data_IF_987780516769
#
_entry.id   IF_987780516769
#
_cell.length_a   1.000
_cell.length_b   1.000
_cell.length_c   1.000
_cell.angle_alpha   90.00
_cell.angle_beta   90.00
_cell.angle_gamma   90.00
#
_symmetry.space_group_name_H-M   'P 1'
#
loop_
_entity.id
_entity.type
_entity.pdbx_description
1 polymer ?
#
# COMPACT_ATOMS: atom_id res chain seq x y z
N UNK A 1 -8.57 -21.89 28.62
CA UNK A 1 -8.16 -21.97 27.51
C UNK A 1 -8.90 -22.18 26.15
N UNK A 2 -8.50 -21.06 25.40
CA UNK A 2 -9.23 -20.84 23.94
C UNK A 2 -9.62 -22.35 23.38
N UNK A 3 -10.68 -22.80 22.82
CA UNK A 3 -10.28 -24.04 21.77
C UNK A 3 -10.02 -23.71 20.50
N UNK A 4 -9.15 -24.81 20.32
CA UNK A 4 -8.15 -24.44 18.82
C UNK A 4 -9.71 -23.57 17.85
N UNK A 5 -9.33 -22.98 17.44
CA UNK A 5 -9.95 -22.60 16.12
C UNK A 5 -10.06 -23.49 14.64
N UNK A 6 -11.47 -24.38 14.90
CA UNK A 6 -11.56 -25.43 13.53
C UNK A 6 -11.46 -24.24 12.33
N UNK A 7 -10.49 -24.84 11.29
CA UNK A 7 -10.20 -24.19 9.85
C UNK A 7 -11.38 -23.82 9.31
N UNK A 8 -12.47 -22.86 9.72
CA UNK A 8 -13.23 -22.11 8.94
C UNK A 8 -12.99 -21.75 7.99
N UNK A 9 -13.76 -21.90 6.67
CA UNK A 9 -13.78 -21.47 5.24
C UNK A 9 -13.38 -19.94 5.28
N UNK A 10 -13.18 -19.03 5.01
CA UNK A 10 -13.03 -17.35 4.79
C UNK A 10 -13.99 -17.77 3.03
N UNK A 11 -14.75 -17.19 2.51
CA UNK A 11 -15.63 -16.64 1.64
C UNK A 11 -15.09 -15.13 1.27
N UNK A 12 -15.34 -15.07 0.05
CA UNK A 12 -14.92 -13.52 0.23
C UNK A 12 -15.77 -13.43 -1.10
N UNK A 13 -16.82 -12.37 -1.03
CA UNK A 13 -18.05 -11.54 -1.94
C UNK A 13 -18.75 -10.55 -1.90
N UNK A 14 -19.43 -10.03 -2.84
CA UNK A 14 -19.86 -8.57 -2.58
C UNK A 14 -20.40 -8.48 -1.38
N UNK A 15 -20.67 -6.85 -0.96
CA UNK A 15 -21.46 -6.53 0.01
C UNK A 15 -22.74 -6.50 -0.53
N UNK A 16 -24.05 -6.20 -0.10
CA UNK A 16 -24.87 -6.30 -1.15
C UNK A 16 -25.94 -5.72 0.27
N UNK A 17 -25.66 -6.34 0.88
CA UNK A 17 -27.42 -6.06 2.53
C UNK A 17 -27.29 -4.87 3.35
N UNK A 18 -28.03 -3.95 3.69
CA UNK A 18 -27.50 -3.37 4.58
C UNK A 18 -26.92 -3.65 5.72
N UNK A 19 -27.33 -4.77 6.58
CA UNK A 19 -26.47 -5.29 7.74
C UNK A 19 -24.81 -5.88 7.05
N UNK A 20 -24.74 -6.45 6.00
CA UNK A 20 -22.87 -6.01 5.33
C UNK A 20 -22.58 -4.80 5.79
N UNK A 21 -23.18 -3.68 5.23
CA UNK A 21 -22.52 -2.37 5.59
C UNK A 21 -22.20 -1.99 7.19
N UNK A 22 -23.51 -2.41 7.68
CA UNK A 22 -23.15 -2.07 9.39
C UNK A 22 -21.74 -3.12 9.48
N UNK A 23 -21.27 -3.89 9.25
CA UNK A 23 -20.24 -4.66 10.11
C UNK A 23 -19.01 -3.80 8.92
N UNK A 24 -19.03 -3.19 8.12
CA UNK A 24 -18.14 -2.26 7.40
C UNK A 24 -17.54 -1.27 9.09
N UNK A 25 -18.75 -0.72 9.14
CA UNK A 25 -18.51 0.42 10.01
C UNK A 25 -17.53 -0.13 11.39
N UNK A 26 -18.28 -1.29 12.00
CA UNK A 26 -17.55 -2.00 13.21
C UNK A 26 -16.55 -2.65 12.63
N UNK A 27 -15.79 -2.93 11.58
CA UNK A 27 -14.61 -3.01 10.99
C UNK A 27 -13.61 -2.04 11.00
N UNK A 28 -13.96 -1.24 10.43
CA UNK A 28 -13.65 0.94 10.28
C UNK A 28 -13.43 0.88 12.05
N UNK A 29 -14.13 1.18 12.83
CA UNK A 29 -13.57 1.77 14.49
C UNK A 29 -12.48 0.44 14.70
N UNK A 30 -13.04 -0.97 14.51
CA UNK A 30 -11.86 -1.50 15.25
C UNK A 30 -10.32 -2.15 14.84
N UNK A 31 -9.95 -1.71 13.26
CA UNK A 31 -8.98 -1.62 12.31
C UNK A 31 -8.29 -0.28 12.88
N UNK A 32 -8.81 0.60 12.56
CA UNK A 32 -8.01 1.93 12.72
C UNK A 32 -8.56 3.25 13.72
N UNK A 33 -9.67 2.36 14.59
CA UNK A 33 -9.88 3.61 15.85
C UNK A 33 -10.09 4.96 15.22
N UNK A 34 -11.03 4.60 14.32
CA UNK A 34 -11.93 6.23 13.59
C UNK A 34 -12.83 6.46 14.68
N UNK A 35 -12.98 7.47 14.85
CA UNK A 35 -14.07 8.37 15.21
C UNK A 35 -15.34 8.68 14.70
N UNK A 36 -16.53 8.79 15.07
CA UNK A 36 -17.48 8.38 14.43
C UNK A 36 -17.50 9.54 13.15
N UNK A 37 -16.98 10.89 13.18
CA UNK A 37 -16.38 11.82 12.53
C UNK A 37 -15.75 10.99 11.57
N UNK A 38 -14.85 10.38 11.84
CA UNK A 38 -13.56 9.62 10.56
C UNK A 38 -14.42 8.58 9.99
N UNK A 39 -15.60 7.90 10.60
CA UNK A 39 -16.22 6.78 10.06
C UNK A 39 -17.00 7.07 8.10
N UNK A 40 -16.72 5.90 7.77
CA UNK A 40 -17.63 6.15 6.91
C UNK A 40 -19.04 6.08 6.82
N UNK A 41 -19.86 7.33 6.93
CA UNK A 41 -21.32 7.07 6.92
C UNK A 41 -21.71 5.74 6.26
N UNK A 42 -22.99 5.04 6.98
CA UNK A 42 -23.98 3.60 6.09
C UNK A 42 -24.38 4.28 4.58
N UNK A 43 -24.77 5.57 4.80
CA UNK A 43 -25.51 5.94 3.51
C UNK A 43 -24.83 6.28 2.49
N UNK A 44 -23.78 6.56 2.87
CA UNK A 44 -22.46 7.20 2.09
C UNK A 44 -22.03 5.73 1.21
N UNK A 45 -21.77 4.60 2.01
CA UNK A 45 -21.12 3.45 1.36
C UNK A 45 -22.17 2.66 0.76
N UNK A 46 -23.72 2.97 1.07
CA UNK A 46 -24.69 2.30 0.02
C UNK A 46 -24.81 3.36 -1.03
N UNK A 47 -24.38 4.76 -1.08
CA UNK A 47 -24.76 5.20 -2.47
C UNK A 47 -23.58 5.21 -3.43
N UNK A 48 -22.10 5.20 -2.58
CA UNK A 48 -21.26 4.43 -3.34
C UNK A 48 -21.42 3.45 -4.41
N UNK A 49 -21.77 2.13 -3.54
CA UNK A 49 -22.29 1.12 -3.86
C UNK A 49 -23.20 1.17 -4.93
N UNK A 50 -24.06 1.50 -5.27
CA UNK A 50 -24.98 1.60 -6.07
C UNK A 50 -24.75 2.76 -7.42
N UNK A 51 -23.86 3.39 -6.88
CA UNK A 51 -22.63 4.53 -7.91
C UNK A 51 -21.95 3.26 -8.85
N UNK A 52 -21.78 1.95 -8.63
CA UNK A 52 -20.53 1.16 -9.42
C UNK A 52 -19.52 0.79 -8.71
N UNK A 53 -19.49 1.38 -7.23
CA UNK A 53 -18.16 1.39 -6.15
C UNK A 53 -18.13 -0.17 -6.06
N UNK A 54 -17.34 -0.65 -5.73
CA UNK A 54 -16.38 -2.57 -5.65
C UNK A 54 -16.46 -2.46 -4.06
N UNK A 55 -17.26 -3.31 -3.67
CA UNK A 55 -16.77 -3.31 -2.38
C UNK A 55 -16.90 -4.99 -2.05
N UNK A 56 -15.93 -5.53 -1.62
CA UNK A 56 -16.22 -6.85 -1.42
C UNK A 56 -15.64 -7.25 0.22
N UNK A 57 -15.93 -7.88 0.76
CA UNK A 57 -15.93 -8.42 1.96
C UNK A 57 -15.24 -10.08 2.10
N UNK A 58 -14.59 -10.39 3.22
CA UNK A 58 -14.43 -11.35 3.27
C UNK A 58 -15.06 -12.17 4.58
N UNK A 59 -15.63 -13.20 4.67
CA UNK A 59 -16.73 -13.54 5.62
C UNK A 59 -15.82 -15.01 6.56
N UNK A 60 -15.98 -15.51 7.72
CA UNK A 60 -16.14 -16.46 8.49
C UNK A 60 -17.66 -16.65 8.87
N UNK A 61 -18.67 -17.79 8.21
CA UNK A 61 -19.74 -17.75 8.48
C UNK A 61 -20.66 -16.53 8.04
N UNK A 62 -21.24 -15.58 9.38
CA UNK A 62 -21.85 -15.13 8.97
C UNK A 62 -21.03 -13.56 9.19
N UNK A 63 -19.54 -13.82 10.07
CA UNK A 63 -18.96 -12.32 10.10
C UNK A 63 -18.10 -12.20 9.62
N UNK A 64 -17.99 -10.68 8.63
CA UNK A 64 -17.05 -9.85 7.91
C UNK A 64 -16.04 -9.60 9.21
N UNK A 65 -14.90 -10.42 8.33
CA UNK A 65 -13.51 -10.20 8.84
C UNK A 65 -12.79 -9.78 8.34
N UNK A 66 -13.09 -9.10 7.25
CA UNK A 66 -12.21 -8.38 6.21
C UNK A 66 -13.32 -7.25 4.83
N UNK A 67 -12.22 -6.20 4.49
CA UNK A 67 -13.11 -6.12 3.65
C UNK A 67 -11.66 -4.85 2.35
N UNK A 68 -12.43 -5.04 1.38
CA UNK A 68 -11.95 -3.82 0.33
C UNK A 68 -12.86 -2.95 -0.35
N UNK A 69 -12.67 -1.93 -0.55
CA UNK A 69 -13.84 -0.77 -1.33
C UNK A 69 -12.41 -0.18 -2.00
N UNK A 70 -13.25 0.10 -3.11
CA UNK A 70 -13.01 1.42 -4.14
C UNK A 70 -13.94 1.85 -5.21
N UNK A 71 -13.63 3.18 -5.73
CA UNK A 71 -14.61 3.19 -6.60
C UNK A 71 -13.75 3.91 -7.93
N UNK A 72 -14.58 4.05 -9.03
CA UNK A 72 -13.91 4.84 -10.28
C UNK A 72 -13.84 6.35 -10.08
N UNK A 73 -12.39 5.86 -10.29
CA UNK A 73 -11.62 6.99 -10.49
C UNK A 73 -11.43 8.07 -11.92
N UNK A 74 -10.83 8.79 -12.11
CA UNK A 74 -10.31 9.62 -13.58
C UNK A 74 -8.89 10.21 -13.12
N UNK A 75 -7.92 9.73 -13.75
CA UNK A 75 -6.86 10.38 -13.83
C UNK A 75 -6.29 10.75 -15.39
N UNK A 76 -5.74 11.72 -15.57
CA UNK A 76 -5.62 12.79 -16.92
C UNK A 76 -6.23 11.86 -17.82
N UNK A 77 -8.07 12.11 -17.69
CA UNK A 77 -8.80 11.41 -18.68
C UNK A 77 -9.26 10.12 -18.91
N UNK A 78 -9.01 9.42 -18.17
CA UNK A 78 -8.74 7.89 -18.01
C UNK A 78 -9.29 7.34 -16.95
N UNK A 79 -10.35 6.51 -16.88
CA UNK A 79 -10.73 5.50 -15.87
C UNK A 79 -9.46 4.84 -15.14
N UNK A 80 -9.86 4.83 -14.06
CA UNK A 80 -9.56 3.82 -13.25
C UNK A 80 -10.20 3.56 -12.01
N UNK A 81 -9.54 2.33 -10.99
CA UNK A 81 -10.70 1.98 -10.06
C UNK A 81 -9.52 2.56 -8.31
N UNK A 82 -10.05 3.80 -7.86
CA UNK A 82 -9.35 4.02 -6.73
C UNK A 82 -9.60 3.28 -5.41
N UNK A 83 -8.36 2.44 -4.76
CA UNK A 83 -8.83 1.38 -4.20
C UNK A 83 -9.19 1.92 -2.76
N UNK A 84 -9.55 2.35 -2.06
CA UNK A 84 -9.56 3.64 -1.11
C UNK A 84 -9.24 3.11 0.52
N UNK A 85 -10.03 1.81 1.18
CA UNK A 85 -10.13 1.28 2.06
C UNK A 85 -9.46 -0.27 1.76
N UNK A 86 -8.53 -0.61 2.27
CA UNK A 86 -8.14 -2.70 2.36
C UNK A 86 -8.28 -2.52 4.36
N UNK A 87 -8.79 -3.01 4.82
CA UNK A 87 -9.27 -3.74 5.99
C UNK A 87 -9.07 -4.85 6.88
N UNK A 88 -8.13 -5.74 7.26
CA UNK A 88 -8.79 -7.04 8.02
C UNK A 88 -8.64 -7.09 9.56
N UNK A 89 -9.20 -7.48 9.89
CA UNK A 89 -9.53 -7.73 11.67
C UNK A 89 -7.89 -7.84 12.28
N UNK A 90 -7.60 -7.74 13.67
CA UNK A 90 -6.12 -8.42 13.60
C UNK A 90 -6.41 -10.08 14.14
N UNK A 91 -7.13 -10.67 14.93
CA UNK A 91 -7.32 -12.18 14.36
C UNK A 91 -7.19 -12.87 13.25
N UNK A 92 -7.27 -12.26 11.92
CA UNK A 92 -7.38 -12.97 10.72
C UNK A 92 -5.90 -12.31 9.94
N UNK A 93 -5.55 -11.41 10.36
CA UNK A 93 -4.14 -10.91 10.36
C UNK A 93 -2.94 -11.88 9.66
N UNK A 94 -1.73 -12.03 8.94
CA UNK A 94 -0.64 -13.07 8.48
C UNK A 94 -1.64 -14.03 7.84
N UNK A 95 -2.50 -14.24 7.32
CA UNK A 95 -3.25 -15.03 6.26
C UNK A 95 -3.64 -14.97 5.02
N UNK A 96 -2.88 -13.94 4.79
CA UNK A 96 -2.71 -13.66 3.11
C UNK A 96 -4.36 -12.64 2.31
N UNK A 97 -4.94 -12.47 3.73
CA UNK A 97 -6.16 -12.37 3.52
C UNK A 97 -6.46 -10.87 2.75
N UNK A 98 -5.82 -9.70 3.51
CA UNK A 98 -5.83 -8.33 2.16
C UNK A 98 -4.91 -8.97 1.06
N UNK A 99 -4.34 -9.95 0.63
CA UNK A 99 -3.12 -9.91 -0.57
C UNK A 99 -4.70 -10.41 -1.52
N UNK A 100 -5.49 -11.66 -0.81
CA UNK A 100 -7.09 -12.25 -1.69
C UNK A 100 -7.76 -11.56 -1.74
N UNK A 101 -8.26 -10.10 -0.79
CA UNK A 101 -9.42 -9.01 -1.45
C UNK A 101 -8.62 -8.24 -2.65
N UNK A 102 -7.30 -7.62 -2.59
CA UNK A 102 -6.53 -7.41 -3.86
C UNK A 102 -7.32 -7.95 -4.54
N UNK A 103 -6.45 -9.19 -4.71
CA UNK A 103 -7.20 -10.18 -6.30
C UNK A 103 -8.92 -9.94 -6.67
N UNK A 104 -9.41 -10.51 -5.87
CA UNK A 104 -10.63 -10.53 -5.70
C UNK A 104 -10.97 -9.12 -6.23
N UNK A 105 -10.57 -8.19 -6.19
CA UNK A 105 -10.90 -6.88 -6.65
C UNK A 105 -10.55 -6.71 -7.78
N UNK A 106 -8.93 -6.97 -8.19
CA UNK A 106 -9.11 -6.89 -9.27
C UNK A 106 -9.40 -7.73 -10.13
N UNK A 107 -9.79 -8.89 -10.02
CA UNK A 107 -10.96 -9.52 -11.14
C UNK A 107 -12.34 -8.93 -11.17
N UNK A 108 -12.89 -8.09 -10.18
CA UNK A 108 -13.88 -7.38 -10.64
C UNK A 108 -13.60 -6.08 -11.78
N UNK A 109 -12.51 -5.60 -11.43
CA UNK A 109 -12.02 -4.37 -12.12
C UNK A 109 -12.01 -4.80 -13.66
N UNK A 110 -11.08 -5.96 -13.81
CA UNK A 110 -10.60 -6.77 -15.01
C UNK A 110 -11.86 -6.87 -15.73
N UNK A 111 -13.41 -6.88 -15.25
CA UNK A 111 -14.73 -6.84 -16.07
C UNK A 111 -14.81 -5.67 -16.22
N UNK A 112 -14.78 -4.84 -15.39
CA UNK A 112 -15.59 -3.41 -15.80
C UNK A 112 -15.27 -2.68 -16.97
N UNK A 113 -15.94 -1.98 -17.48
CA UNK A 113 -16.12 -1.04 -18.72
C UNK A 113 -16.47 0.48 -18.25
N UNK A 114 -15.76 1.46 -18.75
CA UNK A 114 -16.32 2.88 -18.99
C UNK A 114 -16.30 3.19 -20.19
N UNK A 115 -17.56 3.07 -20.97
CA UNK A 115 -17.88 2.90 -22.11
C UNK A 115 -17.09 1.94 -22.87
N UNK A 116 -16.39 2.52 -23.90
CA UNK A 116 -15.45 1.50 -24.55
C UNK A 116 -14.10 1.09 -24.24
N UNK A 117 -13.94 1.92 -23.17
CA UNK A 117 -12.58 1.69 -22.32
C UNK A 117 -12.66 0.76 -21.20
N UNK A 118 -11.57 -0.40 -20.73
CA UNK A 118 -11.39 -1.04 -19.88
C UNK A 118 -10.34 -0.56 -19.16
N UNK A 119 -10.67 -0.82 -17.53
CA UNK A 119 -10.07 -0.24 -16.78
C UNK A 119 -8.62 -1.00 -16.78
N UNK A 120 -7.23 -0.82 -16.77
CA UNK A 120 -6.18 -1.29 -17.04
C UNK A 120 -5.26 -1.04 -15.60
N UNK A 121 -5.91 0.22 -14.52
CA UNK A 121 -5.12 0.63 -13.72
C UNK A 121 -5.89 0.48 -12.32
N UNK A 122 -5.30 0.22 -11.01
CA UNK A 122 -5.92 0.52 -9.94
C UNK A 122 -4.94 1.28 -8.92
N UNK A 123 -5.37 2.14 -8.88
CA UNK A 123 -4.34 3.45 -7.71
C UNK A 123 -5.12 3.26 -6.00
N UNK A 124 -4.07 3.46 -5.56
CA UNK A 124 -4.86 3.91 -4.24
C UNK A 124 -3.07 4.61 -2.78
N UNK A 125 -3.02 4.75 -1.93
CA UNK A 125 -2.14 5.46 -1.25
C UNK A 125 -1.64 4.39 0.02
N UNK A 126 -0.80 4.75 0.62
CA UNK A 126 -0.38 4.03 1.64
C UNK A 126 0.84 4.67 2.16
N UNK A 127 1.06 4.61 3.67
CA UNK A 127 2.03 4.91 4.40
C UNK A 127 3.33 4.60 4.14
N UNK A 128 4.61 5.12 3.97
CA UNK A 128 5.74 4.21 3.23
C UNK A 128 6.66 3.34 4.07
N UNK A 129 6.61 4.30 5.64
CA UNK A 129 6.79 3.65 6.61
C UNK A 129 6.03 2.12 7.22
N UNK A 130 5.39 1.99 6.91
CA UNK A 130 4.45 0.80 6.99
C UNK A 130 5.01 -0.09 6.28
N UNK A 131 6.51 -1.07 6.82
CA UNK A 131 7.01 -2.09 5.94
C UNK A 131 5.91 -3.23 5.66
N UNK A 132 5.22 -3.62 6.42
CA UNK A 132 4.32 -4.88 5.49
C UNK A 132 3.47 -4.77 4.39
N UNK A 133 3.13 -3.33 4.28
CA UNK A 133 1.78 -2.98 3.37
C UNK A 133 2.82 -2.82 2.21
N UNK A 134 3.99 -1.94 2.31
CA UNK A 134 5.37 -1.61 1.43
C UNK A 134 5.59 -3.19 0.57
N UNK A 135 5.38 -4.06 1.37
CA UNK A 135 5.99 -5.59 0.78
C UNK A 135 5.00 -6.24 0.85
N UNK A 136 3.11 -6.05 0.79
CA UNK A 136 2.50 -6.43 0.17
C UNK A 136 2.27 -5.91 -1.57
N UNK A 137 2.62 -4.55 -1.11
CA UNK A 137 2.16 -3.32 -2.77
C UNK A 137 3.23 -4.15 -3.61
N UNK A 138 4.31 -3.47 -3.71
CA UNK A 138 5.61 -3.96 -4.48
C UNK A 138 5.89 -5.15 -4.86
N UNK A 139 6.37 -6.26 -3.77
CA UNK A 139 7.01 -7.39 -3.48
C UNK A 139 5.20 -8.45 -4.04
N UNK A 140 4.62 -8.57 -3.73
CA UNK A 140 3.86 -9.61 -3.91
C UNK A 140 3.07 -9.01 -5.02
N UNK A 141 2.65 -7.82 -5.19
CA UNK A 141 1.12 -7.13 -5.91
C UNK A 141 1.72 -6.51 -7.36
N UNK A 142 3.22 -5.70 -7.06
CA UNK A 142 3.62 -5.77 -8.33
C UNK A 142 3.60 -4.24 -8.72
N UNK A 143 3.23 -3.10 -7.57
CA UNK A 143 2.83 -1.83 -7.74
C UNK A 143 4.04 -1.02 -8.48
N UNK A 144 4.38 -0.18 -8.53
CA UNK A 144 4.78 1.19 -8.70
C UNK A 144 4.55 2.58 -7.89
N UNK A 145 5.70 3.37 -7.64
CA UNK A 145 4.63 4.74 -7.04
C UNK A 145 5.30 5.93 -7.73
N UNK A 146 4.68 6.48 -8.35
CA UNK A 146 5.26 7.90 -9.07
C UNK A 146 5.39 9.03 -8.53
N UNK A 147 4.49 9.42 -7.40
CA UNK A 147 4.36 10.30 -6.44
C UNK A 147 4.45 9.75 -4.85
N UNK A 148 5.01 11.37 -4.07
CA UNK A 148 4.98 11.37 -2.18
C UNK A 148 4.17 12.51 -2.01
N UNK A 149 2.86 12.28 -1.30
CA UNK A 149 2.25 13.60 -0.72
C UNK A 149 2.17 13.92 0.77
N UNK A 150 2.49 14.91 1.01
CA UNK A 150 3.06 15.25 2.31
C UNK A 150 1.64 15.40 3.29
N UNK A 151 1.06 14.97 4.31
CA UNK A 151 0.34 15.14 5.01
C UNK A 151 -1.30 15.07 4.08
N UNK A 152 -1.11 14.46 3.36
CA UNK A 152 -2.16 13.95 2.23
C UNK A 152 -3.84 13.95 2.51
N UNK A 153 -4.15 13.52 4.01
CA UNK A 153 -5.22 13.55 4.98
C UNK A 153 -5.34 14.57 5.75
N UNK A 154 -4.16 15.29 5.83
CA UNK A 154 -4.35 16.63 6.46
C UNK A 154 -3.13 16.08 7.73
N UNK A 155 -3.20 17.37 8.82
CA UNK A 155 -2.27 16.93 9.73
C UNK A 155 -2.52 16.40 10.89
N UNK A 156 -4.15 16.68 10.87
CA UNK A 156 -4.82 15.94 12.46
C UNK A 156 -6.01 15.07 11.39
N UNK A 157 -6.11 13.83 12.10
CA UNK A 157 -6.96 12.90 11.60
C UNK A 157 -7.00 11.75 12.92
N UNK A 158 -8.11 11.36 13.50
CA UNK A 158 -8.91 10.47 14.76
C UNK A 158 -8.08 8.96 14.74
N UNK A 159 -7.32 8.28 13.46
CA UNK A 159 -7.14 7.41 13.51
C UNK A 159 -5.43 7.10 13.97
N UNK A 160 -5.21 6.00 14.50
CA UNK A 160 -3.96 5.78 15.74
C UNK A 160 -2.76 5.72 14.84
N UNK A 161 -3.58 5.28 13.11
CA UNK A 161 -2.46 4.76 12.04
C UNK A 161 -1.83 6.20 11.36
N UNK A 162 -2.29 7.32 12.04
CA UNK A 162 -2.03 9.08 11.54
C UNK A 162 -1.27 9.78 12.82
N UNK A 163 -1.00 9.60 13.61
CA UNK A 163 -0.19 9.95 15.10
C UNK A 163 1.45 10.75 14.48
N UNK A 164 2.02 9.96 13.23
CA UNK A 164 3.01 10.27 13.05
C UNK A 164 2.95 10.91 11.73
N UNK A 165 1.99 11.81 11.30
CA UNK A 165 1.73 12.37 9.94
C UNK A 165 1.01 11.76 8.98
N UNK A 166 0.35 12.41 8.23
CA UNK A 166 -0.34 11.10 7.11
C UNK A 166 0.20 11.28 5.26
N UNK A 167 1.64 11.22 5.67
CA UNK A 167 2.40 11.48 4.13
C UNK A 167 1.79 9.47 3.74
N UNK A 168 1.98 9.98 2.33
CA UNK A 168 1.25 8.65 1.51
C UNK A 168 2.30 9.09 0.22
N UNK A 169 2.75 6.89 -0.08
CA UNK A 169 3.34 6.98 -1.59
C UNK A 169 1.74 7.00 -2.11
N UNK A 170 1.22 7.44 -3.66
CA UNK A 170 0.75 7.25 -4.39
C UNK A 170 1.09 5.88 -5.16
N UNK A 171 0.44 4.87 -5.06
CA UNK A 171 0.69 3.59 -5.91
C UNK A 171 0.01 3.14 -6.88
N UNK A 172 0.43 3.00 -8.37
CA UNK A 172 -0.04 2.67 -9.42
C UNK A 172 0.02 0.77 -9.57
N UNK A 173 -1.10 0.03 -9.66
CA UNK A 173 -1.12 -1.06 -9.96
C UNK A 173 -1.44 -1.50 -11.34
N UNK A 174 -0.46 -1.55 -12.78
CA UNK A 174 -1.38 -2.38 -13.59
C UNK A 174 -1.72 -3.65 -13.84
N UNK A 175 -2.74 -3.36 -13.82
CA UNK A 175 -3.44 -5.00 -13.40
C UNK A 175 -3.33 -6.06 -14.32
N UNK A 176 -3.09 -5.65 -15.59
CA UNK A 176 -2.88 -5.78 -16.88
C UNK A 176 -1.25 -6.44 -17.41
N UNK A 177 -0.23 -6.02 -16.50
CA UNK A 177 1.31 -6.32 -16.86
C UNK A 177 1.57 -6.81 -17.07
N UNK A 178 2.49 -7.56 -17.49
CA UNK A 178 3.70 -8.74 -17.52
C UNK A 178 4.11 -8.23 -16.18
N UNK A 179 4.53 -7.47 -15.46
CA UNK A 179 5.28 -7.22 -14.27
C UNK A 179 4.13 -7.83 -13.07
N UNK A 180 3.12 -7.20 -13.48
CA UNK A 180 1.57 -7.99 -12.38
C UNK A 180 1.75 -9.37 -12.37
N UNK A 181 2.02 -10.29 -13.80
CA UNK A 181 1.41 -11.37 -13.56
C UNK A 181 2.32 -12.22 -13.24
N UNK A 182 3.92 -11.81 -13.38
CA UNK A 182 4.85 -12.22 -12.96
C UNK A 182 4.85 -12.75 -11.31
N UNK A 183 4.38 -11.42 -10.87
CA UNK A 183 4.60 -11.65 -8.94
C UNK A 183 3.01 -12.48 -8.74
N UNK A 184 2.43 -12.53 -9.64
CA UNK A 184 0.78 -13.55 -9.17
C UNK A 184 1.38 -15.00 -9.21
N UNK A 185 2.19 -15.10 -10.40
CA UNK A 185 2.90 -16.57 -10.37
C UNK A 185 3.92 -16.97 -9.51
N UNK A 186 4.23 -15.56 -8.48
CA UNK A 186 5.11 -16.16 -7.50
C UNK A 186 6.59 -16.00 -7.90
N UNK A 187 6.77 -15.14 -9.35
CA UNK A 187 8.06 -14.65 -9.87
C UNK A 187 8.71 -13.53 -8.90
N UNK A 188 8.79 -13.49 -7.90
CA UNK A 188 9.55 -12.35 -7.23
C UNK A 188 10.84 -11.78 -7.88
N UNK A 189 11.48 -11.08 -8.22
CA UNK A 189 12.61 -10.11 -8.71
C UNK A 189 13.47 -9.89 -6.99
N UNK A 190 12.84 -10.92 -6.41
CA UNK A 190 13.82 -10.63 -4.74
C UNK A 190 15.50 -10.46 -4.96
N UNK A 191 15.66 -11.97 -5.63
CA UNK A 191 17.38 -12.28 -5.51
C UNK A 191 18.42 -10.76 -6.70
N UNK A 192 17.36 -10.23 -7.76
CA UNK A 192 18.26 -9.52 -8.12
C UNK A 192 18.26 -7.67 -7.65
N UNK A 193 16.95 -7.85 -7.13
CA UNK A 193 16.60 -6.58 -5.78
C UNK A 193 17.59 -6.53 -4.90
N UNK A 194 17.86 -8.21 -4.18
CA UNK A 194 19.02 -7.78 -3.17
C UNK A 194 20.42 -7.38 -3.74
N UNK A 195 20.57 -8.03 -5.10
CA UNK A 195 22.16 -7.77 -5.61
C UNK A 195 21.83 -6.38 -6.25
N UNK A 196 21.13 -5.59 -6.42
CA UNK A 196 21.13 -4.35 -6.71
C UNK A 196 21.68 -3.47 -5.15
N UNK A 197 20.68 -3.96 -4.22
CA UNK A 197 20.62 -3.32 -2.35
C UNK A 197 21.89 -3.52 -2.12
N UNK A 198 22.90 -4.58 -2.65
CA UNK A 198 24.24 -4.57 -1.72
C UNK A 198 24.82 -3.82 -2.08
N UNK A 199 25.01 -3.76 -3.65
CA UNK A 199 25.87 -2.04 -4.72
C UNK A 199 25.31 -0.92 -4.03
N UNK A 200 24.09 -0.72 -3.76
CA UNK A 200 23.76 0.98 -3.31
C UNK A 200 23.86 1.28 -2.22
N UNK A 201 24.75 2.38 -2.38
CA UNK A 201 24.73 3.03 -0.60
C UNK A 201 22.97 4.14 -0.60
N UNK A 202 22.49 3.64 0.33
CA UNK A 202 21.13 4.45 0.59
C UNK A 202 21.18 5.47 0.69
N UNK A 203 20.20 6.21 0.25
CA UNK A 203 20.05 7.89 0.21
C UNK A 203 19.57 7.96 2.23
N UNK A 204 18.38 7.23 2.56
CA UNK A 204 18.46 6.74 3.81
C UNK A 204 19.19 5.53 4.18
N UNK A 205 19.86 5.28 5.37
CA UNK A 205 20.37 4.41 5.81
C UNK A 205 19.71 4.45 7.35
N UNK A 206 19.57 3.23 7.93
CA UNK A 206 19.92 2.89 9.50
C UNK A 206 20.78 2.59 9.89
N UNK A 207 21.14 3.26 11.13
CA UNK A 207 22.59 3.58 11.66
C UNK A 207 22.67 2.33 12.61
N UNK A 208 23.52 2.40 13.32
CA UNK A 208 23.73 1.55 14.58
C UNK A 208 22.64 1.72 15.91
N UNK A 209 22.43 3.08 16.01
CA UNK A 209 21.86 3.33 17.23
C UNK A 209 19.86 3.08 16.58
N UNK A 210 19.83 2.62 15.48
CA UNK A 210 18.56 2.81 15.07
C UNK A 210 17.84 4.45 14.42
N UNK A 211 18.84 4.90 13.99
CA UNK A 211 18.37 6.61 13.60
C UNK A 211 18.85 6.51 12.63
N UNK A 212 17.66 7.33 11.22
CA UNK A 212 18.02 7.73 9.79
C UNK A 212 19.07 8.54 9.99
N UNK A 213 20.22 8.14 8.80
CA UNK A 213 21.48 8.37 8.27
C UNK A 213 21.06 9.02 7.13
N UNK A 214 21.31 10.63 6.62
CA UNK A 214 21.29 10.89 5.36
C UNK A 214 22.32 10.85 4.71
N UNK A 215 22.19 10.19 3.28
CA UNK A 215 23.88 10.22 2.63
C UNK A 215 23.37 11.58 1.85
N UNK A 216 24.90 11.85 1.13
CA UNK A 216 24.91 13.10 -0.21
C UNK A 216 23.96 13.00 -1.49
N UNK A 217 22.61 13.89 -0.98
CA UNK A 217 22.06 14.03 -2.11
C UNK A 217 22.29 14.34 -3.73
N UNK A 218 23.23 15.16 -3.67
CA UNK A 218 23.81 15.55 -5.01
C UNK A 218 24.29 14.03 -6.01
N UNK A 219 24.92 13.58 -4.91
CA UNK A 219 26.22 12.17 -5.60
C UNK A 219 24.82 11.29 -5.61
N UNK A 220 23.64 10.72 -4.82
CA UNK A 220 22.74 9.89 -5.10
C UNK A 220 21.60 10.90 -6.69
N UNK A 221 21.95 11.75 -6.59
CA UNK A 221 20.86 11.96 -7.74
C UNK A 221 21.28 11.91 -9.10
N UNK A 222 22.50 11.58 -9.20
CA UNK A 222 23.66 11.10 -10.35
C UNK A 222 23.50 9.61 -10.96
N UNK A 223 22.60 8.82 -9.71
CA UNK A 223 22.85 7.63 -10.12
C UNK A 223 21.70 7.04 -11.24
N UNK A 224 20.94 6.14 -11.39
CA UNK A 224 20.34 5.26 -11.94
C UNK A 224 19.34 4.86 -11.13
N UNK A 225 20.00 4.49 -9.80
CA UNK A 225 19.29 3.10 -8.56
C UNK A 225 19.52 4.42 -7.52
N UNK A 226 18.60 4.50 -6.49
CA UNK A 226 18.98 4.64 -5.24
C UNK A 226 18.10 3.82 -4.02
N UNK A 227 18.83 4.14 -2.94
CA UNK A 227 17.87 2.89 -2.21
C UNK A 227 17.27 3.95 -1.02
N UNK A 228 16.21 3.56 -0.04
CA UNK A 228 15.57 4.45 0.84
C UNK A 228 15.27 3.20 1.91
N UNK A 229 16.01 3.07 3.14
CA UNK A 229 15.85 2.20 4.02
C UNK A 229 15.09 3.18 4.87
N UNK A 230 13.70 1.65 5.57
CA UNK A 230 12.80 2.00 6.79
C UNK A 230 12.57 0.95 7.92
N UNK A 231 12.32 1.44 8.90
CA UNK A 231 12.16 0.55 9.86
C UNK A 231 11.39 -0.88 9.10
N UNK A 232 11.71 -2.06 9.98
CA UNK A 232 10.65 -3.24 10.09
C UNK A 232 9.89 -2.69 10.38
N UNK A 233 8.92 -2.20 11.63
CA UNK A 233 8.21 -1.94 12.19
C UNK A 233 8.31 -0.80 12.73
N UNK A 234 7.24 0.63 12.13
CA UNK A 234 7.40 1.96 12.79
C UNK A 234 6.10 1.87 13.78
N UNK A 235 5.62 1.01 14.00
CA UNK A 235 4.46 1.10 15.51
C UNK A 235 5.71 0.87 16.40
N UNK A 236 6.31 -0.23 16.36
CA UNK A 236 6.77 -0.40 17.41
C UNK A 236 8.08 0.21 18.04
N UNK A 237 8.68 1.29 17.07
CA UNK A 237 9.43 2.51 17.09
C UNK A 237 8.72 3.64 17.92
N UNK A 238 7.59 3.88 17.46
CA UNK A 238 6.73 4.95 17.94
C UNK A 238 5.96 4.50 19.06
N UNK A 239 5.74 3.45 19.44
CA UNK A 239 5.54 2.62 21.39
C UNK A 239 6.61 2.98 21.94
N UNK A 240 8.02 2.83 21.90
CA UNK A 240 9.01 3.01 22.35
C UNK A 240 9.82 4.44 22.16
N UNK A 241 9.55 5.35 21.32
CA UNK A 241 10.37 6.10 21.20
C UNK A 241 9.48 7.32 19.81
N UNK A 242 8.52 8.11 20.11
CA UNK A 242 8.02 9.11 19.19
C UNK A 242 8.50 10.08 18.73
N UNK A 243 9.51 10.10 19.56
CA UNK A 243 10.64 11.47 18.76
C UNK A 243 11.71 10.65 17.68
N UNK A 244 12.35 9.26 17.89
CA UNK A 244 12.66 8.71 16.88
C UNK A 244 11.55 8.50 15.53
N UNK A 245 10.76 8.45 15.81
CA UNK A 245 9.43 7.77 15.10
C UNK A 245 9.13 9.32 13.87
N UNK A 246 9.43 10.16 14.63
CA UNK A 246 9.17 11.74 13.88
C UNK A 246 10.42 11.86 13.08
N UNK A 247 11.85 11.74 13.46
CA UNK A 247 12.88 11.40 12.88
C UNK A 247 12.99 10.51 11.73
N UNK A 248 12.64 9.31 11.81
CA UNK A 248 12.26 8.56 10.48
C UNK A 248 10.94 9.40 9.13
N UNK A 249 9.78 9.69 9.91
CA UNK A 249 9.12 10.13 8.73
C UNK A 249 9.63 11.53 8.20
N UNK A 250 10.57 12.65 9.08
CA UNK A 250 11.15 13.72 8.14
C UNK A 250 11.88 13.27 7.31
N UNK A 251 13.29 12.10 7.69
CA UNK A 251 13.98 11.89 6.70
C UNK A 251 13.47 11.36 5.43
N UNK A 252 12.81 10.13 5.84
CA UNK A 252 12.03 9.86 4.43
C UNK A 252 11.11 10.61 3.89
N UNK A 253 10.17 11.77 4.24
CA UNK A 253 9.84 12.51 3.68
C UNK A 253 10.55 13.74 3.02
N UNK A 254 11.66 13.61 3.13
CA UNK A 254 13.01 14.61 2.58
C UNK A 254 13.44 13.75 1.46
N UNK A 255 13.31 12.24 1.74
CA UNK A 255 14.59 11.70 0.33
C UNK A 255 13.21 10.89 -0.71
N UNK A 256 11.86 10.85 -0.41
CA UNK A 256 10.93 10.67 -1.56
C UNK A 256 10.89 11.82 -1.98
N UNK A 257 10.55 12.79 -1.20
CA UNK A 257 10.46 14.37 -2.20
C UNK A 257 11.23 14.54 -3.20
N UNK A 258 12.59 15.09 -2.68
CA UNK A 258 13.82 15.08 -3.51
C UNK A 258 14.10 13.93 -4.88
N UNK A 259 13.93 13.01 -4.31
CA UNK A 259 14.12 11.59 -5.54
C UNK A 259 12.85 11.63 -7.04
N UNK A 260 11.93 11.68 -5.51
CA UNK A 260 10.87 11.69 -7.00
C UNK A 260 10.30 13.16 -7.39
N UNK A 261 11.19 13.85 -7.30
CA UNK A 261 10.68 15.44 -8.25
C UNK A 261 11.66 15.56 -8.93
N UNK A 262 13.27 14.40 -8.65
CA UNK A 262 14.45 14.39 -9.61
C UNK A 262 13.90 13.48 -10.25
N UNK A 263 13.08 12.65 -11.01
CA UNK A 263 12.63 12.01 -12.32
C UNK A 263 13.01 10.47 -11.33
N UNK A 264 12.90 10.56 -10.32
CA UNK A 264 12.75 8.93 -10.04
C UNK A 264 11.14 8.45 -9.64
N UNK A 265 11.06 7.03 -9.81
CA UNK A 265 9.93 6.62 -9.19
C UNK A 265 10.02 5.40 -8.27
N UNK A 266 9.29 4.81 -7.45
CA UNK A 266 9.40 3.31 -6.32
C UNK A 266 9.32 2.63 -7.48
N UNK A 267 10.27 1.66 -7.19
CA UNK A 267 10.13 0.18 -8.40
C UNK A 267 9.42 -0.63 -7.51
N UNK A 268 10.62 -1.30 -6.68
CA UNK A 268 10.21 -2.12 -5.56
C UNK A 268 10.54 -1.92 -4.19
N UNK A 269 10.50 -2.97 -2.99
CA UNK A 269 10.33 -3.04 -1.66
C UNK A 269 11.29 -4.29 -1.30
N UNK A 270 12.39 -4.11 -0.94
CA UNK A 270 12.55 -5.42 0.10
C UNK A 270 12.31 -5.42 1.59
N UNK A 271 11.82 -6.35 2.43
CA UNK A 271 11.43 -6.04 3.57
C UNK A 271 12.45 -6.66 4.67
N UNK A 272 13.75 -7.06 4.20
CA UNK A 272 15.11 -7.44 4.99
C UNK A 272 15.44 -7.34 3.89
N UNK A 273 17.08 -6.40 4.00
CA UNK A 273 17.96 -6.16 3.30
C UNK A 273 19.35 -6.96 4.05
N UNK A 274 19.20 -6.29 5.69
CA UNK A 274 20.11 -7.17 6.47
C UNK A 274 19.64 -8.24 7.35
N UNK A 275 19.78 -8.85 6.69
CA UNK A 275 19.14 -10.15 8.19
C UNK A 275 17.53 -10.36 8.49
N UNK A 276 17.15 -11.22 9.66
CA UNK A 276 15.44 -11.59 9.53
C UNK A 276 14.94 -9.76 10.37
N UNK A 277 16.27 -9.19 11.29
CA UNK A 277 15.18 -8.39 11.74
C UNK A 277 15.86 -6.50 11.07
N UNK A 278 16.29 -7.14 9.88
CA UNK A 278 16.63 -5.59 9.37
C UNK A 278 16.18 -4.95 8.69
N UNK A 279 16.45 -3.79 8.64
CA UNK A 279 15.52 -2.46 7.66
C UNK A 279 14.96 -3.01 6.61
N UNK A 280 13.87 -2.57 6.45
CA UNK A 280 13.58 -2.58 5.41
C UNK A 280 13.83 -1.53 3.65
N UNK A 281 14.13 -1.98 2.77
CA UNK A 281 14.23 -0.89 1.89
C UNK A 281 13.65 -0.82 0.18
N UNK A 282 13.50 0.75 -0.02
CA UNK A 282 12.98 0.98 -1.59
C UNK A 282 13.81 1.32 -2.40
N UNK A 283 13.51 0.58 -3.13
CA UNK A 283 14.36 0.65 -4.64
C UNK A 283 13.54 1.58 -6.11
N UNK A 284 14.59 2.65 -5.95
CA UNK A 284 13.77 3.91 -6.56
C UNK A 284 14.83 3.64 -8.02
N UNK A 285 13.91 3.93 -8.92
CA UNK A 285 14.84 3.80 -10.50
C UNK A 285 14.52 5.44 -11.21
N UNK A 286 15.52 5.78 -11.92
CA UNK A 286 15.30 6.88 -12.70
C UNK A 286 14.84 6.71 -14.07
N UNK A 287 13.85 7.82 -14.73
CA UNK A 287 13.36 7.31 -15.97
C UNK A 287 12.04 7.03 -16.14
N UNK A 288 11.46 7.38 -17.34
CA UNK A 288 9.87 7.17 -17.44
C UNK A 288 9.07 5.63 -16.93
N UNK A 289 8.39 5.98 -16.04
CA UNK A 289 7.61 4.81 -15.50
C UNK A 289 6.98 4.34 -17.19
N UNK A 290 6.55 5.10 -18.22
CA UNK A 290 5.77 4.03 -19.23
C UNK A 290 7.12 3.14 -19.99
N UNK A 291 7.98 3.90 -20.30
CA UNK A 291 9.04 2.54 -20.37
C UNK A 291 9.51 1.26 -19.56
N UNK A 292 9.20 2.16 -18.45
CA UNK A 292 9.47 0.81 -17.58
C UNK A 292 8.07 -0.36 -17.07
N UNK A 293 7.06 0.32 -17.45
CA UNK A 293 5.90 -0.64 -17.77
C UNK A 293 5.05 0.35 -18.86
N UNK A 294 5.69 -0.73 -19.72
CA UNK A 294 4.80 -0.28 -20.86
C UNK A 294 3.41 -0.01 -20.97
N UNK A 295 2.47 -0.98 -20.25
CA UNK A 295 1.36 -1.39 -20.38
C UNK A 295 0.21 -0.13 -19.39
N UNK A 296 1.35 1.03 -19.13
CA UNK A 296 0.72 2.39 -18.58
C UNK A 296 0.67 3.08 -19.59
N UNK A 297 1.36 3.04 -20.53
CA UNK A 297 1.28 4.05 -22.34
C UNK A 297 0.63 3.87 -22.65
N UNK A 298 -0.76 4.59 -22.84
CA UNK A 298 -2.00 4.30 -23.77
C UNK A 298 -1.52 4.97 -24.93
N UNK A 299 -2.27 4.57 -26.35
CA UNK A 299 -1.82 4.75 -27.30
C UNK A 299 -2.50 6.26 -27.62
#
# INVERSE_FOLDING_TARGET
MPEPRTNSIISIRDLRSFEDFKQVEAVEREVWALSDLDTLPLTLTIATREAGGIWLGAFEGAELVGFVFGFLGLEQNRPNLHSHMLAVRAPYRDRELGYKLKLAQRERVLLLRVGDLRIREITWTFDPLQSKNAHLNFAKLGVIAPSYMVDFYGPETSSLLHRNSTDRLWVKWPITSRRVQARLQGKEARAEMLDALKTLSPLIQFNGDGRPCRADLATALQRQRIAIEVPSDILAVEQRDPSLAREWRLATRWAFTEALQSGFFVAEFCRTVRGQQGPGAYLLEKGDIGEFVPELTYP
#
